data_IF_617575637935
#
_entry.id   IF_617575637935
#
_cell.length_a   1.000
_cell.length_b   1.000
_cell.length_c   1.000
_cell.angle_alpha   90.00
_cell.angle_beta   90.00
_cell.angle_gamma   90.00
#
_symmetry.space_group_name_H-M   'P 1'
#
loop_
_entity.id
_entity.type
_entity.pdbx_description
1 polymer ?
#
# COMPACT_ATOMS: atom_id res chain seq x y z
N UNK A 1 -3.62 4.04 4.89
CA UNK A 1 -5.14 3.17 4.54
C UNK A 1 -4.10 1.60 3.84
N UNK A 2 -3.84 1.24 2.93
CA UNK A 2 -3.56 -0.03 2.46
C UNK A 2 -2.94 -1.02 3.59
N UNK A 3 -1.95 -0.98 4.29
CA UNK A 3 -1.23 -1.04 5.74
C UNK A 3 -2.36 -1.86 6.43
N UNK A 4 -3.86 -0.95 7.02
CA UNK A 4 -4.71 -0.91 7.62
C UNK A 4 -5.69 -2.14 7.25
N UNK A 5 -6.02 -2.05 5.69
CA UNK A 5 -6.54 -3.22 5.23
C UNK A 5 -5.81 -4.20 5.39
N UNK A 6 -4.99 -4.19 4.98
CA UNK A 6 -3.79 -5.55 4.46
C UNK A 6 -3.55 -6.08 6.07
N UNK A 7 -3.77 -5.92 7.24
CA UNK A 7 -3.29 -6.34 8.55
C UNK A 7 -4.62 -6.86 8.89
N UNK A 8 -5.98 -6.06 8.54
CA UNK A 8 -7.26 -6.61 9.39
C UNK A 8 -7.99 -7.60 8.15
N UNK A 9 -8.01 -7.69 7.00
CA UNK A 9 -8.42 -8.06 5.97
C UNK A 9 -8.93 -9.71 6.37
N UNK A 10 -8.24 -10.34 7.07
CA UNK A 10 -8.45 -12.14 7.24
C UNK A 10 -9.53 -11.80 8.66
N UNK A 11 -9.92 -10.98 9.51
CA UNK A 11 -10.52 -11.09 9.95
C UNK A 11 -12.05 -10.27 9.82
N UNK A 12 -11.61 -9.26 8.83
CA UNK A 12 -13.43 -8.65 8.96
C UNK A 12 -13.32 -8.27 6.79
N UNK A 13 -12.46 -8.94 5.83
CA UNK A 13 -12.73 -8.77 4.74
C UNK A 13 -11.88 -7.14 4.34
N UNK A 14 -11.93 -7.21 2.63
CA UNK A 14 -11.49 -5.79 2.38
C UNK A 14 -12.87 -5.02 2.48
N UNK A 15 -14.08 -5.56 1.60
CA UNK A 15 -15.49 -4.84 1.22
C UNK A 15 -15.82 -4.03 2.72
N UNK A 16 -15.85 -5.09 3.73
CA UNK A 16 -16.65 -4.26 5.11
C UNK A 16 -15.65 -2.91 5.35
N UNK A 17 -14.62 -3.60 5.54
CA UNK A 17 -13.20 -2.20 5.60
C UNK A 17 -13.65 -1.56 5.63
N UNK A 18 -13.66 -0.72 3.87
CA UNK A 18 -13.64 -0.27 2.86
C UNK A 18 -15.15 0.36 3.26
N UNK A 19 -16.18 -0.27 3.71
CA UNK A 19 -17.48 0.31 4.15
C UNK A 19 -17.69 1.61 4.96
N UNK A 20 -16.62 0.99 6.00
CA UNK A 20 -16.65 1.74 7.32
C UNK A 20 -15.68 3.12 7.05
N UNK A 21 -14.37 2.81 5.89
CA UNK A 21 -13.43 4.09 6.29
C UNK A 21 -14.36 4.92 5.52
N UNK A 22 -15.26 4.52 4.83
CA UNK A 22 -15.71 5.49 3.74
C UNK A 22 -16.90 6.28 4.50
N UNK A 23 -17.64 5.51 5.55
CA UNK A 23 -18.17 6.51 6.64
C UNK A 23 -16.94 7.43 7.30
N UNK A 24 -15.84 6.90 7.54
CA UNK A 24 -15.16 7.69 8.52
C UNK A 24 -14.42 9.24 7.23
N UNK A 25 -15.06 8.85 6.25
CA UNK A 25 -14.60 10.41 5.57
C UNK A 25 -13.22 10.25 4.28
N UNK A 26 -13.06 8.43 4.28
CA UNK A 26 -12.05 7.88 3.89
C UNK A 26 -12.21 6.98 3.09
N UNK A 27 -12.45 7.30 1.58
CA UNK A 27 -12.70 6.55 0.62
C UNK A 27 -11.94 6.16 -0.50
N UNK A 28 -11.72 4.29 -0.15
CA UNK A 28 -11.11 3.69 -0.73
C UNK A 28 -11.32 2.51 -1.28
N UNK A 29 -11.61 2.32 -2.53
CA UNK A 29 -12.48 0.92 -3.14
C UNK A 29 -11.82 0.09 -3.07
N UNK A 30 -12.63 -1.39 -2.54
CA UNK A 30 -11.66 -2.45 -3.28
C UNK A 30 -10.93 -3.12 -3.98
N UNK A 31 -11.68 -2.58 -5.09
CA UNK A 31 -10.51 -2.42 -6.57
C UNK A 31 -9.27 -1.84 -6.56
N UNK A 32 -9.28 -0.49 -5.91
CA UNK A 32 -7.69 0.09 -5.46
C UNK A 32 -7.43 -0.28 -4.48
N UNK A 33 -7.51 -1.54 -3.52
CA UNK A 33 -6.88 -1.93 -2.54
C UNK A 33 -5.85 -3.13 -2.87
N UNK A 34 -6.35 -3.99 -3.95
CA UNK A 34 -6.18 -5.09 -4.76
C UNK A 34 -4.99 -4.45 -5.60
N UNK A 35 -5.38 -3.64 -6.59
CA UNK A 35 -4.60 -2.62 -7.66
C UNK A 35 -3.15 -2.52 -6.62
N UNK A 36 -3.09 -1.69 -5.75
CA UNK A 36 -2.33 -1.01 -5.33
C UNK A 36 -1.18 -2.27 -4.31
N UNK A 37 -2.06 -3.37 -4.22
CA UNK A 37 -1.15 -4.55 -3.44
C UNK A 37 -0.67 -5.81 -4.61
N UNK A 38 -0.85 -4.92 -5.73
CA UNK A 38 -0.36 -5.94 -7.16
C UNK A 38 0.43 -5.12 -7.92
N UNK A 39 0.71 -3.54 -7.55
CA UNK A 39 1.58 -2.49 -8.54
C UNK A 39 2.61 -3.46 -8.06
N UNK A 40 3.71 -3.19 -8.49
CA UNK A 40 4.73 -3.36 -8.85
C UNK A 40 5.88 -2.37 -8.18
N UNK A 41 7.16 -2.21 -7.81
CA UNK A 41 7.60 -1.27 -6.93
C UNK A 41 7.82 -0.26 -8.70
N UNK A 42 7.77 0.88 -8.48
CA UNK A 42 7.88 1.72 -9.52
C UNK A 42 9.37 2.24 -9.99
N UNK A 43 9.70 2.24 -11.31
CA UNK A 43 11.17 1.97 -11.76
C UNK A 43 11.92 3.68 -10.85
N UNK A 44 11.01 4.46 -10.49
CA UNK A 44 12.05 5.37 -9.43
C UNK A 44 12.15 5.10 -7.76
N UNK A 45 11.45 4.26 -7.28
CA UNK A 45 11.60 3.46 -6.30
C UNK A 45 12.95 2.38 -6.20
N UNK A 46 12.39 1.68 -7.96
CA UNK A 46 13.84 0.77 -8.03
C UNK A 46 15.08 1.62 -8.18
N UNK A 47 15.43 2.68 -8.64
CA UNK A 47 16.13 3.37 -8.73
C UNK A 47 16.93 4.03 -7.77
N UNK A 48 16.03 4.40 -6.80
CA UNK A 48 16.34 5.01 -5.38
C UNK A 48 16.82 4.15 -4.63
N UNK A 49 16.35 3.19 -4.55
CA UNK A 49 16.71 1.86 -3.66
C UNK A 49 18.10 1.20 -4.25
N UNK A 50 19.07 1.51 -5.34
CA UNK A 50 19.94 1.16 -5.56
C UNK A 50 21.11 2.29 -5.31
N UNK A 51 20.72 3.38 -5.90
CA UNK A 51 21.22 4.77 -5.11
C UNK A 51 20.97 4.96 -3.65
N UNK A 52 20.53 4.43 -2.99
CA UNK A 52 20.87 4.68 -1.57
C UNK A 52 21.62 3.25 -1.23
N UNK A 53 21.61 2.58 -1.68
CA UNK A 53 22.81 1.26 -1.46
C UNK A 53 24.48 1.73 -1.73
N UNK A 54 24.35 2.59 -2.85
CA UNK A 54 25.58 3.05 -3.61
C UNK A 54 26.08 4.56 -2.59
N UNK A 55 25.70 5.04 -2.19
CA UNK A 55 25.28 6.17 -1.28
C UNK A 55 25.68 5.63 0.49
N UNK A 56 25.55 4.72 0.92
CA UNK A 56 25.54 4.11 2.19
C UNK A 56 27.06 3.33 1.70
N UNK A 57 27.33 3.12 0.58
CA UNK A 57 29.02 2.33 0.47
C UNK A 57 30.02 3.24 0.46
N UNK A 58 30.09 4.41 0.66
CA UNK A 58 30.65 5.74 0.56
C UNK A 58 30.62 6.38 2.06
N UNK A 59 29.90 6.28 2.40
CA UNK A 59 29.51 6.89 4.49
C UNK A 59 30.54 6.03 5.20
#
# INVERSE_FOLDING_TARGET
MIGYIGRHKELFGVEPICAVLRQASVSIAPSTYYAAKSRPVSDRAQRDQRLSAEIMRVW
#
